data_IF_763409985840
#
_entry.id   IF_763409985840
#
_cell.length_a   1.000
_cell.length_b   1.000
_cell.length_c   1.000
_cell.angle_alpha   90.00
_cell.angle_beta   90.00
_cell.angle_gamma   90.00
#
_symmetry.space_group_name_H-M   'P 1'
#
loop_
_entity.id
_entity.type
_entity.pdbx_description
1 polymer ?
#
# COMPACT_ATOMS: atom_id res chain seq x y z
N UNK A 1 10.60 -27.92 -9.57
CA UNK A 1 9.22 -27.65 -8.66
C UNK A 1 8.67 -26.94 -9.19
N UNK A 2 7.57 -27.21 -10.11
CA UNK A 2 6.47 -26.43 -10.10
C UNK A 2 5.69 -25.53 -8.73
N UNK A 3 6.11 -23.77 -8.63
CA UNK A 3 5.62 -23.18 -7.67
C UNK A 3 4.01 -23.21 -7.71
N UNK A 4 3.76 -23.67 -6.56
CA UNK A 4 2.28 -23.82 -6.02
C UNK A 4 1.79 -22.35 -6.07
N UNK A 5 0.54 -22.29 -7.04
CA UNK A 5 0.17 -20.56 -7.00
C UNK A 5 0.00 -20.14 -5.50
N UNK A 6 0.40 -18.83 -4.88
CA UNK A 6 0.27 -18.57 -3.73
C UNK A 6 -1.01 -18.20 -3.23
N UNK A 7 -1.53 -18.67 -2.36
CA UNK A 7 -3.00 -18.13 -1.45
C UNK A 7 -2.72 -16.41 -1.59
N UNK A 8 -3.92 -15.79 -1.41
CA UNK A 8 -4.37 -14.66 -0.77
C UNK A 8 -3.95 -14.40 0.15
N UNK A 9 -4.06 -15.19 1.22
CA UNK A 9 -3.17 -14.64 2.73
C UNK A 9 -2.03 -14.95 2.28
N UNK A 10 -1.10 -16.12 2.11
CA UNK A 10 0.33 -15.57 1.65
C UNK A 10 0.48 -14.29 0.66
N UNK A 11 0.10 -13.65 -0.17
CA UNK A 11 0.22 -12.58 -0.75
C UNK A 11 -0.20 -11.65 -0.26
N UNK A 12 -1.09 -11.42 0.83
CA UNK A 12 -0.89 -10.53 2.35
C UNK A 12 0.38 -10.00 2.72
N UNK A 13 0.93 -10.98 3.12
CA UNK A 13 2.73 -11.22 3.30
C UNK A 13 3.59 -10.38 3.12
N UNK A 14 3.35 -10.08 1.39
CA UNK A 14 4.22 -9.31 0.65
C UNK A 14 4.06 -7.51 1.27
N UNK A 15 2.99 -7.36 2.33
CA UNK A 15 3.17 -6.13 2.72
C UNK A 15 4.03 -5.81 3.42
N UNK A 16 4.33 -6.97 3.85
CA UNK A 16 5.99 -6.73 5.15
C UNK A 16 7.14 -6.62 4.43
N UNK A 17 7.45 -7.42 3.25
CA UNK A 17 8.75 -7.15 2.29
C UNK A 17 8.29 -5.58 1.46
N UNK A 18 7.26 -5.41 0.96
CA UNK A 18 6.87 -4.05 0.44
C UNK A 18 7.09 -2.82 1.29
N UNK A 19 7.07 -3.07 2.24
CA UNK A 19 7.29 -1.83 3.21
C UNK A 19 9.00 -1.73 3.55
N UNK A 20 10.06 -2.60 3.45
CA UNK A 20 11.07 -3.06 3.77
C UNK A 20 11.96 -2.41 2.49
N UNK A 21 11.13 -2.59 1.22
CA UNK A 21 11.62 -2.87 0.43
C UNK A 21 11.93 -1.63 -0.39
N UNK A 22 10.40 -0.73 0.10
CA UNK A 22 10.37 0.66 0.13
C UNK A 22 11.24 1.63 0.83
N UNK A 23 11.92 1.10 1.74
CA UNK A 23 12.77 1.87 2.26
C UNK A 23 14.58 1.47 2.36
N UNK A 24 14.53 0.25 1.46
CA UNK A 24 15.21 0.18 0.92
C UNK A 24 16.05 0.69 -0.68
N UNK A 25 15.29 0.83 -1.11
CA UNK A 25 15.05 1.70 -2.85
C UNK A 25 15.06 2.80 -2.52
N UNK A 26 14.40 3.82 -1.49
CA UNK A 26 14.82 5.19 -1.36
C UNK A 26 16.47 5.33 -0.52
N UNK A 27 16.77 4.34 0.17
CA UNK A 27 17.62 4.87 0.64
C UNK A 27 18.59 4.58 -0.15
N UNK A 28 18.96 3.48 -1.20
CA UNK A 28 19.78 3.66 -2.37
C UNK A 28 19.24 4.80 -3.26
N UNK A 29 18.50 5.18 -3.76
CA UNK A 29 18.12 6.27 -4.57
C UNK A 29 19.06 7.86 -3.95
N UNK A 30 18.47 8.01 -2.99
CA UNK A 30 19.22 8.42 -1.86
C UNK A 30 20.93 8.77 -1.33
N UNK A 31 21.23 7.64 -2.39
CA UNK A 31 22.85 7.41 -1.48
C UNK A 31 23.05 7.32 -0.08
N UNK A 32 22.48 6.94 0.63
CA UNK A 32 22.11 6.59 2.23
C UNK A 32 23.57 5.06 1.92
N UNK A 33 23.78 5.04 3.05
CA UNK A 33 24.67 3.85 3.92
C UNK A 33 23.88 2.59 4.24
N UNK A 34 24.50 1.49 4.38
CA UNK A 34 24.20 0.29 4.53
C UNK A 34 23.75 0.34 6.18
N UNK A 35 24.36 0.60 6.92
CA UNK A 35 24.27 0.79 8.53
C UNK A 35 23.30 1.88 8.72
N UNK A 36 23.26 3.07 8.16
CA UNK A 36 22.17 3.42 8.59
C UNK A 36 21.17 3.75 8.27
N UNK A 37 21.00 2.75 6.63
CA UNK A 37 19.86 2.28 6.48
C UNK A 37 18.54 1.01 7.11
N UNK A 38 19.92 0.48 7.93
CA UNK A 38 19.52 -0.98 8.47
C UNK A 38 18.75 -0.07 10.05
N UNK A 39 18.97 0.85 10.50
CA UNK A 39 18.51 1.48 11.88
C UNK A 39 16.76 1.27 11.31
N UNK A 40 16.54 1.67 10.32
CA UNK A 40 15.00 1.81 9.86
C UNK A 40 14.39 0.39 9.72
N UNK A 41 14.91 -0.52 9.72
CA UNK A 41 14.37 -1.90 8.60
C UNK A 41 15.10 -3.37 9.58
N UNK A 42 13.60 -3.67 9.81
CA UNK A 42 13.52 -5.07 10.65
C UNK A 42 13.12 -6.15 9.84
N UNK A 43 14.04 -6.91 9.67
CA UNK A 43 13.94 -8.12 8.88
C UNK A 43 13.63 -9.40 8.85
N UNK A 44 12.80 -9.38 10.50
CA UNK A 44 12.23 -10.56 11.02
C UNK A 44 11.40 -11.44 9.91
N UNK A 45 10.49 -10.49 9.83
CA UNK A 45 9.12 -11.02 8.86
C UNK A 45 10.18 -11.17 7.31
N UNK A 46 10.83 -10.57 6.94
CA UNK A 46 11.51 -11.25 5.76
C UNK A 46 12.15 -12.45 5.76
N UNK A 47 12.75 -13.11 7.11
CA UNK A 47 13.37 -14.08 7.45
C UNK A 47 12.23 -15.17 7.49
N UNK A 48 11.23 -15.08 8.41
CA UNK A 48 9.90 -15.74 8.35
C UNK A 48 9.54 -16.89 6.91
N UNK A 49 9.86 -15.49 6.01
CA UNK A 49 9.31 -16.03 5.01
C UNK A 49 10.09 -16.53 3.84
N UNK A 50 11.63 -16.34 4.49
CA UNK A 50 12.52 -16.76 3.64
C UNK A 50 13.10 -15.86 2.16
N UNK A 51 12.33 -14.89 2.66
CA UNK A 51 12.61 -13.74 1.55
C UNK A 51 13.78 -12.63 2.42
N UNK A 52 14.55 -13.01 2.86
CA UNK A 52 15.06 -11.90 3.56
C UNK A 52 16.27 -11.48 2.44
N UNK A 53 16.79 -12.69 1.59
CA UNK A 53 17.82 -12.35 0.84
C UNK A 53 17.21 -11.05 -0.19
N UNK A 54 15.91 -10.84 -0.55
CA UNK A 54 15.85 -10.05 -1.71
C UNK A 54 16.14 -8.47 -0.77
N UNK A 55 16.28 -8.19 0.35
CA UNK A 55 16.13 -6.97 0.97
C UNK A 55 17.65 -7.11 1.00
N UNK A 56 18.24 -7.82 1.39
CA UNK A 56 20.06 -7.95 1.66
C UNK A 56 20.22 -7.76 0.70
N UNK A 57 20.06 -8.39 -0.78
CA UNK A 57 20.54 -8.00 -2.13
C UNK A 57 20.60 -6.39 -2.17
N UNK A 58 19.20 -5.75 -2.21
CA UNK A 58 19.24 -4.58 -2.86
C UNK A 58 19.91 -3.65 -1.48
N UNK A 59 20.29 -3.99 -0.37
CA UNK A 59 20.66 -3.24 0.51
C UNK A 59 22.32 -2.88 0.48
N UNK A 60 22.87 -4.24 -0.07
CA UNK A 60 24.16 -4.60 -0.59
C UNK A 60 24.76 -3.80 -1.86
N UNK A 61 23.89 -3.85 -3.14
CA UNK A 61 24.07 -3.30 -3.94
C UNK A 61 25.15 -2.16 -4.04
N UNK A 62 25.98 -1.27 -5.53
CA UNK A 62 26.55 -0.69 -5.28
C UNK A 62 25.73 0.86 -5.84
N UNK A 63 24.78 0.98 -6.14
CA UNK A 63 24.17 1.88 -6.48
C UNK A 63 22.42 1.29 -7.23
N UNK A 64 21.36 2.25 -6.96
CA UNK A 64 20.06 2.03 -7.63
C UNK A 64 19.66 1.09 -9.20
N UNK A 65 20.90 1.23 -9.95
CA UNK A 65 20.61 0.35 -10.86
C UNK A 65 20.99 -0.80 -10.89
N UNK A 66 22.02 -1.41 -9.64
CA UNK A 66 22.50 -3.16 -9.89
C UNK A 66 21.43 -3.22 -8.60
N UNK A 67 20.21 -2.34 -7.61
CA UNK A 67 19.78 -2.60 -6.89
C UNK A 67 18.30 -3.14 -7.92
N UNK A 68 17.81 -2.35 -9.04
CA UNK A 68 16.96 -2.77 -10.06
C UNK A 68 17.43 -4.05 -10.30
N UNK A 69 18.25 -4.35 -10.90
CA UNK A 69 19.25 -5.52 -11.88
C UNK A 69 18.72 -6.94 -11.23
N UNK A 70 19.22 -6.62 -9.96
CA UNK A 70 18.98 -8.20 -8.67
C UNK A 70 17.37 -8.17 -8.31
N UNK A 71 16.72 -7.92 -8.70
CA UNK A 71 15.00 -7.20 -8.20
C UNK A 71 14.05 -8.08 -9.89
N UNK A 72 15.38 -8.21 -10.85
CA UNK A 72 14.41 -8.64 -11.94
C UNK A 72 13.89 -10.15 -11.75
N UNK A 73 12.99 -10.59 -12.24
CA UNK A 73 12.11 -11.53 -12.16
C UNK A 73 11.94 -11.87 -10.86
N UNK A 74 11.89 -10.87 -10.02
CA UNK A 74 10.83 -10.85 -8.39
C UNK A 74 9.22 -10.33 -8.81
N UNK A 75 8.67 -10.64 -8.02
CA UNK A 75 7.05 -9.88 -8.12
C UNK A 75 7.32 -8.28 -8.25
N UNK A 76 8.02 -7.73 -7.58
CA UNK A 76 8.66 -6.58 -7.72
C UNK A 76 9.88 -5.88 -9.01
N UNK A 77 9.96 -6.81 -9.56
CA UNK A 77 11.34 -6.04 -10.55
C UNK A 77 10.61 -5.40 -11.39
N UNK A 78 9.41 -5.58 -11.95
CA UNK A 78 9.34 -4.55 -13.35
C UNK A 78 8.60 -3.18 -12.82
N UNK A 79 8.04 -3.35 -11.40
CA UNK A 79 7.23 -1.94 -11.29
C UNK A 79 8.89 -1.18 -10.71
N UNK A 80 9.78 -2.08 -10.15
CA UNK A 80 10.74 -1.08 -9.04
C UNK A 80 11.86 -0.78 -10.87
N UNK A 81 11.69 -1.10 -11.36
CA UNK A 81 12.43 -0.90 -13.32
C UNK A 81 11.52 0.52 -13.44
N UNK A 82 10.70 0.61 -13.27
CA UNK A 82 9.97 1.93 -13.96
C UNK A 82 9.95 3.01 -12.89
N UNK A 83 10.01 2.47 -11.27
CA UNK A 83 9.87 3.37 -10.13
C UNK A 83 11.45 3.98 -10.90
N UNK A 84 12.80 3.28 -11.05
CA UNK A 84 13.86 4.04 -11.31
C UNK A 84 13.74 4.92 -12.33
N UNK A 85 13.11 4.80 -13.37
CA UNK A 85 12.97 5.49 -14.70
C UNK A 85 12.33 6.88 -14.48
N UNK A 86 11.41 6.57 -13.63
CA UNK A 86 10.55 7.89 -13.59
C UNK A 86 11.36 8.71 -12.46
N UNK A 87 12.10 8.17 -11.30
CA UNK A 87 13.07 8.94 -10.45
C UNK A 87 14.60 9.80 -10.74
N UNK A 88 14.85 8.93 -12.47
CA UNK A 88 15.84 9.50 -12.98
C UNK A 88 15.22 10.78 -13.42
N UNK A 89 14.11 11.03 -13.71
CA UNK A 89 13.35 12.14 -14.86
C UNK A 89 13.19 13.33 -13.74
N UNK A 90 12.45 12.82 -12.56
CA UNK A 90 11.59 14.14 -11.81
C UNK A 90 12.40 14.21 -10.62
N UNK A 91 13.35 12.87 -9.94
CA UNK A 91 14.12 12.83 -8.99
C UNK A 91 13.45 13.10 -7.43
N UNK A 92 12.22 12.53 -7.78
CA UNK A 92 11.18 12.29 -6.42
C UNK A 92 11.26 11.12 -5.78
N UNK A 93 11.81 10.59 -4.47
CA UNK A 93 12.40 9.27 -4.20
C UNK A 93 10.62 8.74 -3.70
N UNK A 94 9.82 9.43 -3.19
CA UNK A 94 8.29 8.95 -2.97
C UNK A 94 7.93 8.26 -4.37
N UNK A 95 7.93 8.74 -5.15
CA UNK A 95 7.78 7.39 -6.62
C UNK A 95 7.66 5.88 -6.64
N UNK A 96 8.99 5.43 -5.69
CA UNK A 96 9.30 4.40 -5.29
C UNK A 96 8.38 3.30 -4.57
N UNK A 97 7.34 4.13 -3.80
CA UNK A 97 6.27 4.40 -3.04
C UNK A 97 5.38 3.72 -3.74
N UNK A 98 5.02 4.29 -5.06
CA UNK A 98 4.01 4.23 -5.93
C UNK A 98 4.18 3.01 -6.44
N UNK A 99 4.92 2.61 -6.90
CA UNK A 99 5.26 1.52 -7.74
C UNK A 99 5.53 -0.07 -7.03
N UNK A 100 5.89 0.30 -6.02
CA UNK A 100 6.23 -0.64 -4.92
C UNK A 100 4.70 -1.39 -4.59
N UNK A 101 3.89 -0.31 -4.13
CA UNK A 101 2.40 -0.55 -3.82
C UNK A 101 1.71 -1.10 -5.14
N UNK A 102 2.02 -0.72 -6.35
CA UNK A 102 1.52 -0.70 -7.37
C UNK A 102 1.49 -2.67 -7.64
N UNK A 103 2.94 -3.23 -7.62
CA UNK A 103 3.38 -4.78 -7.82
C UNK A 103 2.77 -5.42 -6.32
N UNK A 104 2.40 -4.69 -5.61
CA UNK A 104 1.84 -5.32 -4.30
C UNK A 104 0.44 -5.64 -4.41
N UNK A 105 -0.47 -4.65 -4.60
CA UNK A 105 -2.25 -4.41 -4.70
C UNK A 105 -2.50 -5.41 -6.19
N UNK A 106 -1.37 -5.23 -7.29
CA UNK A 106 -1.76 -5.88 -8.27
C UNK A 106 -1.70 -7.33 -8.07
N UNK A 107 -0.56 -7.94 -7.23
CA UNK A 107 -0.57 -9.34 -6.83
C UNK A 107 -1.64 -9.85 -5.89
N UNK A 108 -2.44 -8.85 -5.12
CA UNK A 108 -3.39 -9.30 -4.08
C UNK A 108 -5.03 -9.21 -5.82
N UNK A 109 -4.90 -8.31 -6.36
CA UNK A 109 -6.06 -8.01 -6.52
C UNK A 109 -5.99 -9.47 -8.00
N UNK A 110 -4.89 -9.87 -8.68
CA UNK A 110 -4.52 -11.00 -9.39
C UNK A 110 -5.05 -11.97 -8.71
N UNK A 111 -4.75 -12.47 -7.58
CA UNK A 111 -4.59 -14.01 -6.94
C UNK A 111 -6.50 -13.77 -6.46
N UNK A 112 -6.87 -12.67 -5.86
CA UNK A 112 -8.23 -12.40 -5.61
C UNK A 112 -9.31 -12.87 -7.10
N UNK A 113 -8.81 -12.10 -8.24
CA UNK A 113 -9.59 -12.32 -9.12
C UNK A 113 -9.09 -14.10 -9.34
N UNK A 114 -8.14 -14.87 -9.31
CA UNK A 114 -7.75 -16.16 -9.65
C UNK A 114 -8.41 -17.27 -8.94
N UNK A 115 -8.84 -16.64 -7.59
CA UNK A 115 -9.29 -17.67 -6.25
C UNK A 115 -10.56 -17.65 -6.39
N UNK A 116 -11.36 -16.15 -6.92
CA UNK A 116 -12.55 -16.09 -6.07
C UNK A 116 -13.74 -16.87 -6.26
N UNK A 117 -13.11 -18.25 -7.51
CA UNK A 117 -14.06 -19.16 -8.04
C UNK A 117 -14.04 -20.52 -6.40
N UNK A 118 -12.98 -20.22 -6.37
CA UNK A 118 -13.01 -21.68 -4.42
C UNK A 118 -13.76 -20.67 -3.40
N UNK A 119 -13.71 -19.70 -3.80
CA UNK A 119 -14.58 -19.29 -2.20
C UNK A 119 -16.23 -19.46 -2.07
N UNK A 120 -16.38 -19.84 -1.24
CA UNK A 120 -18.21 -20.18 -0.77
C UNK A 120 -18.71 -18.68 -0.87
N UNK A 121 -20.12 -19.01 -1.33
CA UNK A 121 -20.77 -17.60 -2.07
C UNK A 121 -21.00 -16.30 -0.75
N UNK A 122 -20.57 -16.68 0.21
CA UNK A 122 -20.45 -15.58 1.27
C UNK A 122 -19.67 -15.14 2.05
N UNK A 123 -18.52 -16.15 1.72
CA UNK A 123 -16.90 -16.09 2.20
C UNK A 123 -16.47 -15.02 0.70
N UNK A 124 -16.60 -14.75 -0.36
CA UNK A 124 -16.55 -14.52 -1.50
C UNK A 124 -16.84 -12.55 -1.65
N UNK A 125 -18.03 -12.33 -0.71
CA UNK A 125 -18.67 -11.22 -0.92
C UNK A 125 -17.52 -10.78 0.40
N UNK A 126 -17.27 -11.37 1.76
CA UNK A 126 -16.50 -10.52 2.20
C UNK A 126 -15.12 -10.41 1.83
N UNK A 127 -14.51 -11.39 1.57
CA UNK A 127 -13.17 -11.17 1.16
C UNK A 127 -12.79 -10.09 0.27
N UNK A 128 -13.82 -10.04 -1.04
CA UNK A 128 -14.21 -9.11 -2.10
C UNK A 128 -14.13 -7.60 -0.80
N UNK A 129 -14.67 -7.60 -0.32
CA UNK A 129 -14.88 -5.94 0.27
C UNK A 129 -13.60 -5.62 1.09
N UNK A 130 -13.03 -6.95 1.88
CA UNK A 130 -11.40 -6.37 2.43
C UNK A 130 -10.38 -6.11 1.19
N UNK A 131 -10.71 -7.01 0.55
CA UNK A 131 -9.76 -6.81 -1.20
C UNK A 131 -9.89 -5.14 -1.72
N UNK A 132 -11.37 -4.74 -1.85
CA UNK A 132 -11.99 -3.59 -2.56
C UNK A 132 -11.55 -2.36 -2.44
N UNK A 133 -11.23 -2.70 -0.87
CA UNK A 133 -10.84 -0.80 -0.02
C UNK A 133 -9.83 -0.90 -0.27
N UNK A 134 -8.41 -2.25 -0.30
CA UNK A 134 -7.30 -2.00 -0.29
C UNK A 134 -6.84 -1.22 -1.94
N UNK A 135 -7.36 -2.06 -2.68
CA UNK A 135 -7.22 -1.91 -3.95
C UNK A 135 -7.78 -0.81 -4.32
N UNK A 136 -8.95 -0.12 -4.68
CA UNK A 136 -9.61 1.00 -4.61
C UNK A 136 -8.53 2.14 -3.94
N UNK A 137 -8.50 2.24 -2.56
CA UNK A 137 -7.84 3.36 -1.75
C UNK A 137 -6.45 3.59 -2.74
N UNK A 138 -5.31 2.35 -3.26
CA UNK A 138 -3.94 2.55 -3.81
C UNK A 138 -4.46 2.91 -5.06
N UNK A 139 -5.48 2.65 -5.60
CA UNK A 139 -5.93 3.52 -7.23
C UNK A 139 -6.26 4.84 -7.29
N UNK A 140 -6.84 5.09 -6.06
CA UNK A 140 -7.16 6.83 -5.98
C UNK A 140 -6.00 7.41 -4.81
N UNK A 141 -5.15 7.00 -4.26
CA UNK A 141 -4.22 7.76 -3.48
C UNK A 141 -2.93 7.38 -4.22
N UNK A 142 -2.79 6.25 -5.75
CA UNK A 142 -1.71 6.55 -6.88
C UNK A 142 -1.98 7.58 -7.21
N UNK A 143 -3.23 7.96 -7.82
CA UNK A 143 -3.26 9.09 -9.18
C UNK A 143 -3.19 10.63 -7.94
N UNK A 144 -3.58 10.39 -6.62
CA UNK A 144 -3.70 11.92 -6.34
C UNK A 144 -2.08 12.16 -5.70
N UNK A 145 -1.63 11.30 -5.48
CA UNK A 145 0.12 11.55 -4.98
C UNK A 145 1.26 11.72 -6.16
N UNK A 146 0.20 10.87 -7.98
CA UNK A 146 1.21 11.41 -9.42
C UNK A 146 1.25 12.97 -9.13
N UNK A 147 -0.04 13.55 -8.49
CA UNK A 147 -0.28 15.00 -9.08
C UNK A 147 0.78 15.71 -8.14
N UNK A 148 0.63 15.47 -7.15
CA UNK A 148 1.71 16.18 -5.82
C UNK A 148 2.78 16.06 -6.37
N UNK A 149 3.41 15.36 -6.73
CA UNK A 149 4.76 14.63 -7.24
C UNK A 149 5.01 14.59 -8.47
N UNK A 150 4.07 15.35 -9.54
CA UNK A 150 4.13 15.84 -10.89
C UNK A 150 4.43 14.30 -11.71
N UNK A 151 4.23 13.19 -11.15
CA UNK A 151 4.35 12.15 -11.98
C UNK A 151 3.15 12.34 -13.13
N UNK A 152 3.70 12.01 -14.84
CA UNK A 152 3.29 11.88 -15.88
C UNK A 152 2.20 11.60 -15.76
N UNK A 153 0.85 12.20 -16.69
CA UNK A 153 -0.44 11.09 -16.68
C UNK A 153 -0.43 10.06 -17.32
N UNK A 154 0.71 9.65 -18.42
CA UNK A 154 0.87 8.67 -19.29
C UNK A 154 1.41 7.75 -18.31
N UNK A 155 1.97 7.88 -16.97
CA UNK A 155 2.37 6.99 -15.95
C UNK A 155 1.70 6.88 -14.95
N UNK A 156 0.94 7.88 -14.61
CA UNK A 156 -0.08 7.30 -13.42
C UNK A 156 -1.32 6.59 -14.45
N UNK A 157 -1.63 6.51 -15.11
CA UNK A 157 -2.72 5.69 -15.94
C UNK A 157 -2.05 4.30 -15.71
N UNK A 158 -0.48 3.99 -16.43
CA UNK A 158 0.06 3.02 -16.12
C UNK A 158 -0.32 2.08 -14.62
N UNK A 159 -0.31 2.89 -13.64
CA UNK A 159 -0.03 2.88 -11.93
C UNK A 159 -1.42 2.18 -11.86
N UNK A 160 -2.72 2.17 -13.09
CA UNK A 160 -3.80 1.60 -12.35
C UNK A 160 -4.02 0.45 -11.88
N UNK A 161 -4.37 -0.35 -11.11
CA UNK A 161 -5.04 -1.68 -11.51
C UNK A 161 -6.70 -2.00 -11.62
N UNK A 162 -6.25 -2.77 -13.28
CA UNK A 162 -7.63 -3.26 -13.54
C UNK A 162 -8.26 -4.38 -13.63
N UNK A 163 -9.47 -5.03 -13.76
CA UNK A 163 -10.52 -4.15 -13.51
C UNK A 163 -10.40 -3.52 -12.15
N UNK A 164 -11.21 -2.33 -11.83
CA UNK A 164 -11.22 -1.65 -10.32
C UNK A 164 -12.55 -2.34 -10.07
N UNK A 165 -12.40 -2.16 -8.20
CA UNK A 165 -13.82 -2.87 -7.79
C UNK A 165 -15.04 -1.93 -7.28
N UNK A 166 -14.93 -0.55 -6.73
CA UNK A 166 -15.76 0.05 -6.37
C UNK A 166 -15.92 0.84 -6.92
N UNK A 167 -14.52 2.04 -7.02
CA UNK A 167 -14.13 3.07 -7.63
C UNK A 167 -14.22 2.88 -9.64
N UNK A 168 -15.47 3.25 -10.24
CA UNK A 168 -15.55 2.82 -11.46
C UNK A 168 -14.17 3.51 -12.08
N UNK A 169 -13.87 2.79 -13.56
CA UNK A 169 -13.16 3.45 -14.49
C UNK A 169 -12.60 4.52 -15.01
N UNK A 170 -13.96 4.74 -15.21
CA UNK A 170 -14.61 6.63 -15.72
C UNK A 170 -14.42 7.84 -14.30
N UNK A 171 -14.57 6.99 -12.96
CA UNK A 171 -14.04 8.18 -12.28
C UNK A 171 -12.78 8.29 -11.98
N UNK A 172 -12.30 7.00 -11.96
CA UNK A 172 -10.56 7.00 -12.00
C UNK A 172 -10.08 8.11 -12.79
N UNK A 173 -10.22 7.92 -14.31
CA UNK A 173 -9.83 8.42 -15.75
C UNK A 173 -10.36 9.92 -15.57
N UNK A 174 -11.31 10.84 -14.88
CA UNK A 174 -11.76 11.93 -13.87
C UNK A 174 -10.82 12.30 -13.43
N UNK A 175 -9.99 11.24 -12.39
CA UNK A 175 -9.10 11.97 -11.50
C UNK A 175 -7.75 12.12 -12.42
N UNK A 176 -7.82 11.06 -13.51
CA UNK A 176 -6.70 11.76 -14.45
C UNK A 176 -6.34 13.08 -14.85
N UNK A 177 -7.64 13.26 -15.51
CA UNK A 177 -7.89 14.51 -16.53
C UNK A 177 -7.43 15.86 -15.67
N UNK A 178 -8.42 15.57 -14.52
CA UNK A 178 -8.21 17.36 -13.38
C UNK A 178 -6.72 17.59 -13.15
N UNK A 179 -6.64 18.78 -12.86
CA UNK A 179 -5.30 19.30 -12.81
C UNK A 179 -4.86 19.53 -11.12
N UNK A 180 -5.91 19.66 -10.18
CA UNK A 180 -5.97 19.68 -8.77
C UNK A 180 -6.59 18.67 -7.76
N UNK A 181 -5.75 18.33 -6.73
CA UNK A 181 -6.20 17.28 -6.23
C UNK A 181 -7.98 17.68 -5.49
N UNK A 182 -8.03 19.18 -5.47
CA UNK A 182 -9.38 19.20 -4.93
C UNK A 182 -10.08 19.12 -5.99
N UNK A 183 -10.42 19.03 -7.39
CA UNK A 183 -11.42 19.15 -8.33
C UNK A 183 -11.13 17.48 -8.18
N UNK A 184 -10.02 16.67 -8.29
CA UNK A 184 -10.49 15.26 -8.57
C UNK A 184 -11.28 14.64 -7.05
N UNK A 185 -11.31 15.26 -6.00
CA UNK A 185 -12.30 14.49 -4.82
C UNK A 185 -13.37 14.40 -5.54
N UNK A 186 -14.21 14.97 -6.10
CA UNK A 186 -15.46 15.45 -7.14
C UNK A 186 -16.31 13.99 -7.49
N UNK A 187 -14.97 13.22 -8.47
CA UNK A 187 -14.76 12.27 -8.77
C UNK A 187 -15.15 11.04 -8.35
N UNK A 188 -15.13 11.14 -6.84
CA UNK A 188 -14.99 9.96 -5.73
C UNK A 188 -16.04 10.33 -5.02
N UNK A 189 -17.05 11.34 -5.37
CA UNK A 189 -18.42 11.36 -4.55
C UNK A 189 -19.51 10.25 -4.67
N UNK A 190 -19.68 9.70 -3.23
CA UNK A 190 -21.06 8.71 -3.39
C UNK A 190 -20.04 7.03 -3.73
N UNK A 191 -18.64 7.03 -4.03
CA UNK A 191 -18.28 5.33 -4.22
C UNK A 191 -18.30 5.20 -2.56
N UNK A 192 -17.21 6.29 -1.85
CA UNK A 192 -17.50 6.08 -0.07
C UNK A 192 -17.78 7.37 0.59
N UNK A 193 -17.99 6.24 1.72
CA UNK A 193 -18.37 7.92 2.93
C UNK A 193 -17.20 8.33 3.82
N UNK A 194 -16.38 8.66 2.60
CA UNK A 194 -15.27 9.73 3.29
C UNK A 194 -15.07 11.00 3.41
N UNK A 195 -14.76 11.69 4.85
CA UNK A 195 -14.55 12.89 4.49
C UNK A 195 -13.74 13.74 4.31
N UNK A 196 -12.96 14.42 3.41
CA UNK A 196 -12.10 15.15 3.34
C UNK A 196 -12.15 16.72 3.78
N UNK A 197 -10.96 17.25 4.69
CA UNK A 197 -11.44 18.75 4.60
C UNK A 197 -11.05 19.64 3.55
N UNK A 198 -12.58 21.03 3.15
CA UNK A 198 -12.41 21.53 2.39
C UNK A 198 -11.58 22.74 1.86
N UNK A 199 -10.62 22.79 2.84
CA UNK A 199 -9.48 24.04 2.94
C UNK A 199 -7.92 23.39 3.28
N UNK A 200 -6.89 23.62 2.83
CA UNK A 200 -5.45 23.34 3.08
C UNK A 200 -4.69 23.40 1.76
N UNK A 201 -3.62 22.37 2.30
CA UNK A 201 -2.93 22.23 1.23
C UNK A 201 -2.84 20.68 0.25
N UNK A 202 -2.85 20.46 -0.65
CA UNK A 202 -3.22 19.44 -1.51
C UNK A 202 -2.63 17.87 -0.51
N UNK A 203 -1.36 18.25 0.03
CA UNK A 203 -0.82 16.82 1.14
C UNK A 203 -1.81 16.98 2.09
N UNK A 204 -2.62 17.85 2.62
CA UNK A 204 -3.35 18.10 4.00
C UNK A 204 -4.69 16.89 3.55
N UNK A 205 -5.24 17.12 2.73
CA UNK A 205 -6.41 16.42 1.40
C UNK A 205 -5.74 14.81 1.53
N UNK A 206 -4.97 15.18 0.79
CA UNK A 206 -4.12 13.77 0.45
C UNK A 206 -4.46 12.85 1.84
N UNK A 207 -3.74 13.38 2.84
CA UNK A 207 -3.45 12.48 4.52
C UNK A 207 -4.92 11.94 4.39
N UNK A 208 -5.69 12.83 4.82
CA UNK A 208 -7.08 12.92 5.49
C UNK A 208 -7.62 12.14 4.56
N UNK A 209 -7.63 11.61 3.20
CA UNK A 209 -8.17 10.85 2.68
C UNK A 209 -7.85 9.58 2.71
N UNK A 210 -6.47 9.37 3.17
CA UNK A 210 -5.59 8.38 3.50
C UNK A 210 -6.33 7.70 4.74
N UNK A 211 -6.00 8.56 5.88
CA UNK A 211 -6.65 8.15 6.83
C UNK A 211 -8.53 7.50 7.13
N UNK A 212 -9.42 8.18 5.88
CA UNK A 212 -10.30 7.81 5.92
C UNK A 212 -10.76 6.45 5.31
N UNK A 213 -9.47 5.89 4.70
CA UNK A 213 -9.54 4.69 3.76
C UNK A 213 -8.93 3.84 4.99
N UNK A 214 -8.16 4.06 5.46
CA UNK A 214 -8.03 3.51 6.93
C UNK A 214 -8.78 3.09 7.81
N UNK A 215 -9.46 3.89 8.43
CA UNK A 215 -10.99 3.65 8.85
C UNK A 215 -12.06 2.98 8.24
N UNK A 216 -12.23 3.02 6.85
CA UNK A 216 -13.33 2.19 6.03
C UNK A 216 -12.52 0.78 6.33
N UNK A 217 -11.35 0.40 6.07
CA UNK A 217 -10.79 -1.00 6.27
C UNK A 217 -10.68 -1.36 7.68
N UNK A 218 -11.06 -0.52 8.55
CA UNK A 218 -10.56 -1.38 9.99
C UNK A 218 -12.09 -1.51 10.13
N UNK A 219 -12.86 -0.56 10.22
CA UNK A 219 -14.60 -0.97 10.27
C UNK A 219 -15.09 -2.20 9.65
N UNK A 220 -14.63 -2.33 7.91
CA UNK A 220 -14.77 -3.66 7.29
C UNK A 220 -14.38 -4.72 8.02
N UNK A 221 -13.08 -4.88 8.55
CA UNK A 221 -12.22 -6.24 8.91
C UNK A 221 -12.81 -6.42 10.30
N UNK A 222 -13.66 -5.43 10.83
CA UNK A 222 -13.70 -5.59 12.17
C UNK A 222 -15.45 -6.34 11.98
N UNK A 223 -16.05 -6.35 11.35
CA UNK A 223 -17.02 -6.77 10.83
C UNK A 223 -17.12 -7.56 10.00
N UNK A 224 -16.06 -8.08 9.73
CA UNK A 224 -15.60 -9.14 8.66
C UNK A 224 -15.11 -10.56 9.68
N UNK A 225 -14.67 -9.83 11.02
CA UNK A 225 -14.06 -10.59 11.84
C UNK A 225 -15.57 -11.26 13.03
N UNK A 226 -15.94 -10.35 13.05
CA UNK A 226 -16.92 -10.62 14.08
C UNK A 226 -18.11 -11.70 13.78
N UNK A 227 -18.45 -11.86 12.42
CA UNK A 227 -19.83 -12.21 11.76
C UNK A 227 -19.68 -13.39 11.21
N UNK A 228 -18.53 -14.51 10.88
CA UNK A 228 -18.13 -15.56 10.38
C UNK A 228 -17.40 -16.81 11.25
N UNK A 229 -17.82 -17.82 10.96
CA UNK A 229 -16.45 -18.24 12.21
C UNK A 229 -15.29 -18.77 11.31
N UNK A 230 -14.31 -19.37 11.35
CA UNK A 230 -13.40 -20.25 10.74
C UNK A 230 -13.09 -20.44 9.51
N UNK A 231 -13.16 -19.02 8.47
CA UNK A 231 -13.13 -18.56 7.18
C UNK A 231 -11.89 -17.84 6.86
N UNK A 232 -11.11 -17.98 5.14
CA UNK A 232 -10.51 -16.91 4.99
C UNK A 232 -10.62 -15.52 5.49
N UNK A 233 -12.19 -15.01 5.29
CA UNK A 233 -12.39 -13.92 5.47
C UNK A 233 -11.87 -13.12 6.72
N UNK A 234 -12.52 -14.45 7.92
CA UNK A 234 -11.97 -14.01 9.23
C UNK A 234 -10.65 -14.05 9.91
N UNK A 235 -9.56 -15.03 8.99
CA UNK A 235 -8.12 -14.65 9.08
C UNK A 235 -7.61 -13.62 8.70
N UNK A 236 -7.91 -12.97 7.35
CA UNK A 236 -7.53 -11.88 7.33
C UNK A 236 -7.86 -10.58 7.16
N UNK A 237 -9.32 -10.81 7.84
CA UNK A 237 -9.69 -9.66 8.73
C UNK A 237 -9.16 -9.74 10.49
N UNK A 238 -8.43 -10.95 11.01
CA UNK A 238 -8.06 -10.72 11.82
C UNK A 238 -6.43 -10.24 11.88
N UNK A 239 -5.59 -10.22 10.83
CA UNK A 239 -4.43 -9.85 10.57
C UNK A 239 -4.68 -8.17 10.56
N UNK A 240 -5.40 -7.91 9.50
CA UNK A 240 -5.49 -6.69 9.31
C UNK A 240 -5.67 -5.97 11.00
N UNK A 241 -6.67 -5.94 11.63
CA UNK A 241 -6.99 -6.01 12.95
C UNK A 241 -6.15 -5.91 13.73
N UNK A 242 -4.79 -7.16 14.00
CA UNK A 242 -3.64 -7.16 14.87
C UNK A 242 -2.98 -6.05 14.32
N UNK A 243 -2.73 -5.74 12.38
CA UNK A 243 -2.02 -4.90 12.21
C UNK A 243 -2.23 -3.44 12.39
N UNK A 244 -3.68 -2.83 12.91
CA UNK A 244 -3.92 -1.76 13.44
C UNK A 244 -3.83 -1.33 14.64
N UNK A 245 -3.75 -3.00 15.84
CA UNK A 245 -3.58 -2.76 16.75
C UNK A 245 -1.92 -2.52 17.15
N UNK A 246 -1.09 -3.25 16.78
CA UNK A 246 0.41 -2.96 16.46
C UNK A 246 0.84 -1.55 16.38
N UNK A 247 0.42 -0.52 14.98
CA UNK A 247 0.35 0.50 15.07
C UNK A 247 0.05 1.74 16.43
N UNK A 248 -1.27 0.79 16.69
CA UNK A 248 -1.62 2.30 17.68
C UNK A 248 -0.94 1.76 19.14
N UNK A 249 -0.41 0.34 19.19
CA UNK A 249 0.54 0.12 20.55
C UNK A 249 1.86 1.04 20.02
N UNK A 250 2.51 1.44 19.00
CA UNK A 250 3.95 2.23 18.25
C UNK A 250 3.58 2.85 18.54
N UNK A 251 2.29 4.29 18.24
CA UNK A 251 1.79 5.22 18.03
C UNK A 251 1.73 5.09 19.77
N UNK A 252 1.04 5.12 20.64
CA UNK A 252 1.59 5.12 22.31
C UNK A 252 2.95 5.59 22.68
N UNK A 253 3.19 4.38 22.20
CA UNK A 253 4.83 3.92 22.40
C UNK A 253 5.85 5.15 22.48
N UNK A 254 5.98 5.80 21.35
CA UNK A 254 6.64 6.99 20.55
C UNK A 254 5.95 7.97 21.48
N UNK A 255 4.80 8.14 21.48
CA UNK A 255 3.83 9.57 22.03
C UNK A 255 4.49 10.01 23.40
N UNK A 256 4.40 8.76 24.50
CA UNK A 256 4.84 8.53 25.87
C UNK A 256 6.27 9.23 25.80
N UNK A 257 7.57 7.88 24.84
CA UNK A 257 8.43 8.48 25.23
C UNK A 257 9.20 10.03 24.55
N UNK A 258 8.47 10.54 23.58
CA UNK A 258 8.04 12.13 23.01
C UNK A 258 7.84 12.74 24.19
N UNK A 259 6.92 12.44 25.63
CA UNK A 259 6.48 13.65 26.12
C UNK A 259 4.80 14.41 25.58
N UNK A 260 4.46 13.61 24.67
CA UNK A 260 3.40 14.12 23.73
C UNK A 260 2.08 13.83 24.92
N UNK A 261 1.08 14.78 25.16
CA UNK A 261 -0.14 14.76 25.92
C UNK A 261 -0.68 13.56 25.81
N UNK A 262 -1.49 12.97 26.63
CA UNK A 262 -2.11 11.82 26.52
C UNK A 262 -3.48 11.72 25.54
N UNK A 263 -4.44 13.28 25.68
CA UNK A 263 -5.28 13.72 24.63
C UNK A 263 -4.78 13.59 23.15
N UNK A 264 -3.66 13.72 23.27
CA UNK A 264 -3.13 14.01 21.58
C UNK A 264 -2.87 12.84 21.23
N UNK A 265 -2.06 11.57 22.07
CA UNK A 265 -2.03 10.74 21.51
C UNK A 265 -3.04 9.68 21.36
N UNK A 266 -3.97 9.66 21.96
CA UNK A 266 -5.04 9.14 21.72
C UNK A 266 -6.00 9.92 20.73
N UNK A 267 -6.36 10.54 20.28
CA UNK A 267 -6.58 11.35 18.75
C UNK A 267 -5.95 10.93 17.43
N UNK A 268 -4.78 10.65 17.88
CA UNK A 268 -3.57 9.92 16.61
C UNK A 268 -4.04 8.23 16.58
N UNK A 269 -4.67 7.77 17.36
CA UNK A 269 -4.82 6.33 17.16
C UNK A 269 -6.40 5.92 16.27
N UNK A 270 -5.90 4.69 15.39
CA UNK A 270 -6.41 4.49 14.83
C UNK A 270 -8.07 3.22 15.37
N UNK A 271 -8.68 3.99 16.51
CA UNK A 271 -9.53 3.22 17.55
C UNK A 271 -11.34 3.32 17.02
#
# INVERSE_FOLDING_TARGET
KTARDPDLLEVYYLRNIAWNLKIALKAKALERGYEETMTYIDLHSEELAGRRDLIARVLSSKDLQEATALLEGTEFGKDVAKAAAAFATNREPRVFDLYVDHALFSRIAETFAAKKKSYSTGEIATVRDLVSIDVDSYNVLALLRSKLWRVQSSESKGLLILPPFNVSLPRLQRIVNTESVAESLEALEGTYSISWPSGGGDDVIVSALEEGFVQLSRKTARRAFLWQGFTLSTVLALVKLLEFEVQNLAAIAFGVEAGVPPKQILSSLRL
#
